data_IF_232478720827
#
_entry.id   IF_232478720827
#
_cell.length_a   1.000
_cell.length_b   1.000
_cell.length_c   1.000
_cell.angle_alpha   90.00
_cell.angle_beta   90.00
_cell.angle_gamma   90.00
#
_symmetry.space_group_name_H-M   'P 1'
#
loop_
_entity.id
_entity.type
_entity.pdbx_description
1 polymer ?
#
# COMPACT_ATOMS: atom_id res chain seq x y z
N UNK A 1 25.08 -7.99 -26.75
CA UNK A 1 25.83 -8.39 -25.53
C UNK A 1 24.45 -7.92 -24.20
N UNK A 2 24.22 -8.68 -23.48
CA UNK A 2 23.11 -8.10 -22.47
C UNK A 2 24.17 -7.93 -21.30
N UNK A 3 24.36 -6.27 -20.91
CA UNK A 3 24.38 -6.24 -19.74
C UNK A 3 23.99 -6.59 -18.67
N UNK A 4 23.59 -8.07 -18.11
CA UNK A 4 23.55 -8.27 -16.85
C UNK A 4 24.58 -7.19 -15.54
N UNK A 5 23.79 -6.29 -14.92
CA UNK A 5 23.99 -5.30 -14.35
C UNK A 5 23.34 -5.64 -13.22
N UNK A 6 24.35 -6.49 -12.02
CA UNK A 6 24.82 -6.52 -10.76
C UNK A 6 23.40 -6.78 -10.16
N UNK A 7 23.55 -7.58 -9.15
CA UNK A 7 22.90 -8.09 -7.51
C UNK A 7 23.68 -6.66 -7.22
N UNK A 8 22.44 -5.73 -6.68
CA UNK A 8 22.36 -4.80 -5.40
C UNK A 8 21.34 -5.31 -4.93
N UNK A 9 21.15 -6.11 -3.64
CA UNK A 9 20.75 -5.21 -2.72
C UNK A 9 20.78 -4.22 -2.47
N UNK A 10 19.79 -3.32 -3.15
CA UNK A 10 19.83 -2.09 -2.87
C UNK A 10 19.72 -1.98 -1.09
N UNK A 11 20.89 -0.54 -0.89
CA UNK A 11 20.28 0.00 0.41
C UNK A 11 19.29 0.21 0.55
N UNK A 12 18.30 -0.28 1.06
CA UNK A 12 17.28 0.06 1.17
C UNK A 12 17.14 1.97 1.69
N UNK A 13 16.82 2.70 0.98
CA UNK A 13 16.99 4.09 1.17
C UNK A 13 15.57 4.87 2.48
N UNK A 14 14.39 4.14 2.19
CA UNK A 14 13.44 4.21 3.29
C UNK A 14 13.50 3.31 4.21
N UNK A 15 12.92 3.81 5.21
CA UNK A 15 12.30 3.03 6.06
C UNK A 15 10.77 2.68 6.70
N UNK A 16 10.73 1.39 7.67
CA UNK A 16 8.85 1.67 8.35
C UNK A 16 9.00 2.06 10.07
N UNK A 17 7.87 3.02 9.49
CA UNK A 17 7.07 2.88 11.16
C UNK A 17 5.77 2.77 11.54
N UNK A 18 6.07 1.72 12.66
CA UNK A 18 4.51 0.95 12.99
C UNK A 18 4.11 2.13 14.18
N UNK A 19 2.83 2.52 14.01
CA UNK A 19 1.80 3.02 15.76
C UNK A 19 0.95 2.49 15.67
N UNK A 20 0.49 1.56 17.05
CA UNK A 20 -0.70 1.17 17.24
C UNK A 20 -1.59 2.86 17.53
N UNK A 21 -2.37 2.53 16.52
CA UNK A 21 -3.91 3.52 16.86
C UNK A 21 -4.42 3.17 17.68
N UNK A 22 -5.10 1.95 17.88
CA UNK A 22 -5.54 1.48 18.83
C UNK A 22 -5.30 -0.24 19.25
N UNK A 23 -5.83 -0.76 20.19
CA UNK A 23 -5.38 -2.44 20.11
C UNK A 23 -6.10 -3.39 19.42
N UNK A 24 -5.23 -4.13 18.63
CA UNK A 24 -5.54 -5.02 17.45
C UNK A 24 -5.56 -4.23 16.35
N UNK A 25 -4.86 -2.69 16.15
CA UNK A 25 -5.25 -2.10 15.20
C UNK A 25 -3.55 -1.16 14.82
N UNK A 26 -2.93 -1.50 14.04
CA UNK A 26 -1.47 -0.40 13.51
C UNK A 26 -1.82 0.09 12.33
N UNK A 27 -0.87 1.45 12.13
CA UNK A 27 -0.67 2.10 11.20
C UNK A 27 0.76 1.72 10.78
N UNK A 28 1.15 1.77 9.34
CA UNK A 28 2.66 1.96 9.22
C UNK A 28 2.73 2.40 7.91
N UNK A 29 3.93 3.65 8.69
CA UNK A 29 4.53 4.87 7.52
C UNK A 29 5.56 4.23 7.29
N UNK A 30 5.41 4.81 5.48
CA UNK A 30 6.45 5.10 5.18
C UNK A 30 7.24 5.91 5.33
N UNK A 31 8.75 6.23 5.87
CA UNK A 31 9.60 7.25 6.09
C UNK A 31 10.66 7.35 5.07
N UNK A 32 11.02 8.29 4.25
CA UNK A 32 11.97 8.63 2.85
C UNK A 32 13.12 8.28 3.14
N UNK A 33 13.73 8.26 2.80
CA UNK A 33 15.26 8.50 2.50
C UNK A 33 15.55 9.78 2.08
N UNK A 34 17.18 9.95 2.14
CA UNK A 34 18.33 10.99 2.48
C UNK A 34 17.98 11.60 0.38
N UNK A 35 18.21 10.28 -0.17
CA UNK A 35 17.90 10.63 -1.71
C UNK A 35 16.68 10.98 -2.17
N UNK A 36 15.56 10.23 -1.91
CA UNK A 36 13.97 10.30 -2.09
C UNK A 36 13.81 11.99 -1.81
N UNK A 37 14.14 12.46 -0.54
CA UNK A 37 13.93 14.00 -0.09
C UNK A 37 14.65 14.95 -1.16
N UNK A 38 16.30 14.02 -0.95
CA UNK A 38 17.47 15.47 -2.11
C UNK A 38 16.53 15.43 -3.40
N UNK A 39 15.90 14.39 -4.17
CA UNK A 39 15.48 14.51 -5.17
C UNK A 39 14.03 15.06 -5.50
N UNK A 40 13.38 15.42 -4.65
CA UNK A 40 12.14 15.99 -4.65
C UNK A 40 12.19 17.64 -3.80
N UNK A 41 13.42 17.89 -3.54
CA UNK A 41 14.15 19.39 -3.52
C UNK A 41 13.40 19.65 -1.95
N UNK A 42 13.14 18.46 -0.84
CA UNK A 42 13.01 18.70 0.70
C UNK A 42 14.00 18.51 1.40
N UNK A 43 13.72 18.79 2.84
CA UNK A 43 14.35 19.19 4.00
C UNK A 43 15.19 17.50 4.32
N UNK A 44 16.40 17.58 4.26
CA UNK A 44 16.66 15.99 5.35
C UNK A 44 16.82 16.17 6.22
N UNK A 45 16.29 16.56 6.87
CA UNK A 45 16.85 17.40 8.29
C UNK A 45 15.74 16.51 9.22
N UNK A 46 14.28 16.25 9.03
CA UNK A 46 13.71 15.51 9.59
C UNK A 46 12.86 14.59 8.94
N UNK A 47 13.39 13.63 8.55
CA UNK A 47 12.12 12.73 7.08
C UNK A 47 11.28 12.60 7.73
N UNK A 48 10.83 12.10 8.80
CA UNK A 48 10.09 11.40 9.89
C UNK A 48 8.57 12.69 9.51
N UNK A 49 9.01 13.79 9.52
CA UNK A 49 7.99 14.92 9.47
C UNK A 49 7.24 14.61 8.33
N UNK A 50 7.92 13.67 7.08
CA UNK A 50 7.15 13.36 6.07
C UNK A 50 6.69 12.21 5.96
N UNK A 51 6.36 11.26 6.40
CA UNK A 51 6.12 10.07 6.63
C UNK A 51 4.67 10.01 6.09
N UNK A 52 4.08 9.12 5.98
CA UNK A 52 3.50 8.87 4.64
C UNK A 52 2.90 7.09 4.71
N UNK A 53 1.21 7.38 5.38
CA UNK A 53 0.65 6.34 5.63
C UNK A 53 0.44 5.91 4.35
N UNK A 54 1.04 4.05 4.71
CA UNK A 54 1.23 2.72 3.63
C UNK A 54 0.30 1.48 4.07
N UNK A 55 -0.09 1.10 4.93
CA UNK A 55 -0.47 0.17 5.30
C UNK A 55 -1.82 0.66 6.56
N UNK A 56 -2.67 0.02 6.97
CA UNK A 56 -3.70 -0.09 8.50
C UNK A 56 -3.74 -1.65 7.92
N UNK A 57 -3.52 -2.14 9.61
CA UNK A 57 -3.70 -3.44 9.67
C UNK A 57 -4.40 -3.25 10.77
N UNK A 58 -5.62 -4.40 10.44
CA UNK A 58 -6.52 -4.89 11.82
C UNK A 58 -6.78 -5.83 11.74
N UNK A 59 -5.91 -6.46 12.85
CA UNK A 59 -6.24 -8.34 13.57
C UNK A 59 -7.49 -8.54 13.97
N UNK A 60 -8.49 -7.53 14.99
CA UNK A 60 -9.63 -7.87 14.95
C UNK A 60 -10.67 -8.06 14.08
N UNK A 61 -10.66 -7.17 13.35
CA UNK A 61 -11.40 -7.32 11.76
C UNK A 61 -11.26 -7.90 10.47
N UNK A 62 -9.64 -8.75 10.63
CA UNK A 62 -9.32 -9.46 9.60
C UNK A 62 -9.17 -8.38 8.58
N UNK A 63 -8.44 -7.73 8.15
CA UNK A 63 -7.94 -7.01 7.03
C UNK A 63 -6.84 -6.14 6.64
N UNK A 64 -5.96 -5.82 5.81
CA UNK A 64 -5.01 -5.31 5.02
C UNK A 64 -5.28 -4.35 4.58
N UNK A 65 -5.13 -2.88 4.92
CA UNK A 65 -5.37 -1.92 3.47
C UNK A 65 -4.27 -1.38 3.58
N UNK A 66 -4.11 -1.32 2.31
CA UNK A 66 -2.74 -0.75 1.29
C UNK A 66 -3.31 0.51 0.56
N UNK A 67 -2.32 1.44 1.08
CA UNK A 67 -2.18 2.81 0.74
C UNK A 67 -1.63 3.42 -0.73
N UNK A 68 -1.68 3.24 -1.61
CA UNK A 68 -0.64 3.30 -2.81
C UNK A 68 0.03 4.71 -2.65
N UNK A 69 1.39 4.46 -2.91
CA UNK A 69 1.64 5.79 -3.05
C UNK A 69 3.28 6.45 -3.92
N UNK A 70 3.85 7.55 -4.86
CA UNK A 70 4.43 7.36 -5.45
C UNK A 70 5.59 7.97 -4.14
N UNK A 71 6.69 6.78 -4.09
CA UNK A 71 7.82 6.84 -3.37
C UNK A 71 9.09 7.74 -3.92
N UNK A 72 8.93 7.44 -5.63
CA UNK A 72 10.27 7.88 -6.09
C UNK A 72 10.38 9.36 -5.83
N UNK A 73 11.51 10.24 -5.13
CA UNK A 73 11.73 11.77 -4.83
C UNK A 73 11.54 12.53 -6.05
N UNK A 74 11.77 11.99 -7.47
CA UNK A 74 11.92 12.40 -8.99
C UNK A 74 10.68 12.92 -9.50
N UNK A 75 9.56 11.99 -8.88
CA UNK A 75 8.21 11.80 -9.42
C UNK A 75 7.42 13.26 -8.51
N UNK A 76 6.31 14.45 -10.03
CA UNK A 76 6.04 15.29 -9.18
C UNK A 76 4.66 14.80 -8.65
N UNK A 77 4.34 13.15 -8.41
CA UNK A 77 3.29 13.13 -6.98
C UNK A 77 4.26 12.68 -6.24
N UNK A 78 5.45 13.00 -5.79
CA UNK A 78 6.06 12.07 -4.86
C UNK A 78 5.18 12.04 -3.29
N UNK A 79 5.21 11.08 -2.86
CA UNK A 79 4.28 10.94 -1.32
C UNK A 79 2.50 11.36 -1.29
N UNK A 80 2.51 11.31 -2.74
CA UNK A 80 0.94 11.33 -2.86
C UNK A 80 0.59 9.94 -3.57
N UNK A 81 -0.81 9.86 -3.50
CA UNK A 81 -1.47 8.43 -4.05
C UNK A 81 -1.14 8.55 -5.70
N UNK A 82 -0.84 6.99 -5.57
CA UNK A 82 -0.45 6.42 -6.67
C UNK A 82 -1.46 6.52 -7.98
N UNK A 83 -2.87 6.79 -7.42
CA UNK A 83 -3.76 6.29 -8.85
C UNK A 83 -5.02 7.90 -8.09
N UNK A 84 -5.90 7.64 -9.31
CA UNK A 84 -6.59 9.11 -9.78
C UNK A 84 -7.18 9.42 -8.11
N UNK A 85 -8.31 8.42 -8.29
CA UNK A 85 -9.51 8.45 -7.41
C UNK A 85 -9.75 7.01 -6.64
N UNK A 86 -8.52 5.85 -6.55
CA UNK A 86 -8.65 5.46 -5.70
C UNK A 86 -7.69 5.12 -4.75
N UNK A 87 -8.09 5.67 -3.47
CA UNK A 87 -7.01 5.99 -2.64
C UNK A 87 -6.47 4.65 -1.63
N UNK A 88 -7.21 3.33 -1.46
CA UNK A 88 -6.73 2.49 -1.16
C UNK A 88 -7.43 1.29 -1.75
N UNK A 89 -6.57 0.03 -1.04
CA UNK A 89 -7.10 -1.88 -1.25
C UNK A 89 -6.95 -2.23 -0.02
N UNK A 90 -7.94 -3.03 -0.33
CA UNK A 90 -8.16 -3.46 1.33
C UNK A 90 -8.18 -5.44 0.97
N UNK A 91 -7.20 -5.74 1.78
CA UNK A 91 -7.81 -7.05 1.53
C UNK A 91 -7.90 -7.52 2.69
N UNK A 92 -9.73 -8.86 2.61
CA UNK A 92 -9.89 -9.21 3.93
C UNK A 92 -9.40 -10.45 3.82
N UNK A 93 -8.39 -11.14 4.93
CA UNK A 93 -7.61 -12.19 5.57
C UNK A 93 -8.71 -12.85 6.50
N UNK A 94 -8.18 -13.89 6.87
CA UNK A 94 -9.25 -14.35 8.28
C UNK A 94 -8.26 -14.18 9.18
N UNK A 95 -6.75 -14.64 9.00
CA UNK A 95 -6.26 -14.46 10.01
C UNK A 95 -5.25 -13.49 9.49
N UNK A 96 -4.99 -12.73 10.49
CA UNK A 96 -3.63 -11.49 10.17
C UNK A 96 -3.18 -11.43 11.47
N UNK A 97 -1.70 -11.22 11.56
CA UNK A 97 -1.03 -10.70 13.20
C UNK A 97 -0.51 -9.95 12.73
N UNK A 98 -0.40 -8.72 13.95
CA UNK A 98 0.24 -7.48 14.34
C UNK A 98 1.47 -7.88 14.45
N UNK A 99 2.14 -6.84 12.98
CA UNK A 99 3.41 -6.74 12.74
C UNK A 99 4.19 -5.71 14.18
N UNK A 100 5.54 -6.58 14.94
CA UNK A 100 6.12 -5.55 15.78
C UNK A 100 6.84 -4.71 15.51
N UNK A 101 7.71 -5.47 14.70
CA UNK A 101 8.61 -4.91 14.19
C UNK A 101 9.11 -4.67 12.60
N UNK A 102 9.61 -3.76 11.63
CA UNK A 102 9.87 -3.48 9.97
C UNK A 102 10.14 -5.29 9.00
N UNK A 103 10.63 -5.89 9.85
CA UNK A 103 10.93 -7.25 9.45
C UNK A 103 9.70 -8.45 9.51
N UNK A 104 8.72 -7.87 10.50
CA UNK A 104 7.43 -8.52 10.33
C UNK A 104 6.48 -7.57 9.07
N UNK A 105 6.52 -6.76 8.73
CA UNK A 105 5.62 -6.19 7.95
C UNK A 105 6.41 -6.81 6.52
N UNK A 106 7.63 -6.69 6.66
CA UNK A 106 8.08 -7.09 5.37
C UNK A 106 7.98 -8.83 4.96
N UNK A 107 8.23 -9.62 6.06
CA UNK A 107 7.50 -11.07 5.84
C UNK A 107 5.86 -10.93 5.32
N UNK A 108 4.61 -9.84 5.78
CA UNK A 108 3.63 -9.36 5.60
C UNK A 108 3.39 -9.95 4.17
N UNK A 109 4.09 -8.23 3.56
CA UNK A 109 4.50 -7.82 2.04
C UNK A 109 4.41 -8.87 1.48
N UNK A 110 5.36 -9.49 1.52
CA UNK A 110 5.74 -11.36 1.02
C UNK A 110 4.90 -11.84 0.95
N UNK A 111 3.50 -12.14 1.96
CA UNK A 111 2.73 -12.98 1.91
C UNK A 111 1.29 -12.22 0.77
N UNK A 112 1.89 -11.02 0.33
CA UNK A 112 0.66 -10.40 -0.51
C UNK A 112 0.38 -11.53 -1.81
N UNK A 113 -0.90 -11.29 -2.70
CA UNK A 113 -1.05 -12.23 -3.93
C UNK A 113 -0.34 -11.46 -4.69
N UNK A 114 0.35 -12.19 -5.89
CA UNK A 114 1.28 -12.14 -6.69
C UNK A 114 0.84 -10.48 -7.60
N UNK A 115 -0.04 -10.41 -7.69
CA UNK A 115 -0.48 -9.29 -8.45
C UNK A 115 -0.08 -8.28 -7.20
N UNK A 116 0.56 -7.51 -6.71
CA UNK A 116 0.93 -6.95 -6.15
C UNK A 116 1.86 -6.72 -5.86
N UNK A 117 2.86 -5.47 -5.64
CA UNK A 117 4.14 -4.77 -5.82
C UNK A 117 4.46 -5.40 -4.05
N UNK A 118 5.50 -5.56 -3.52
CA UNK A 118 5.30 -6.34 -2.28
C UNK A 118 7.00 -5.58 -1.82
N UNK A 119 7.75 -4.77 -2.65
CA UNK A 119 8.70 -3.79 -2.27
C UNK A 119 8.08 -2.61 -2.18
N UNK A 120 8.27 -1.95 -0.58
CA UNK A 120 7.61 -0.81 0.21
C UNK A 120 8.56 0.22 -0.58
N UNK A 121 9.14 -0.08 -1.02
CA UNK A 121 10.09 1.33 -1.95
C UNK A 121 9.70 1.83 -3.48
N UNK A 122 8.60 1.09 -3.63
CA UNK A 122 8.32 1.16 -5.18
C UNK A 122 6.47 1.40 -4.49
N UNK A 123 6.24 1.76 -3.52
CA UNK A 123 4.46 2.60 -2.94
C UNK A 123 3.80 1.38 -3.30
N UNK A 124 3.44 0.50 -2.82
CA UNK A 124 2.91 -0.75 -2.96
C UNK A 124 1.73 -0.60 -4.21
N UNK A 125 0.61 -1.52 -3.95
CA UNK A 125 -0.27 -1.50 -4.73
C UNK A 125 -0.34 -2.77 -5.54
N UNK A 126 -1.50 -2.43 -7.10
CA UNK A 126 -1.10 -3.54 -8.04
C UNK A 126 0.13 -3.30 -9.12
N UNK A 127 0.71 -4.32 -9.46
CA UNK A 127 2.13 -4.47 -10.32
C UNK A 127 1.10 -3.50 -11.45
N UNK A 128 1.93 -3.37 -12.52
CA UNK A 128 1.74 -2.52 -13.68
C UNK A 128 1.00 -3.53 -15.02
N UNK A 129 0.78 -4.55 -14.72
CA UNK A 129 0.65 -5.45 -15.95
C UNK A 129 -1.12 -5.46 -15.04
N UNK A 130 -1.49 -5.29 -13.75
CA UNK A 130 -2.93 -5.31 -13.25
C UNK A 130 -3.48 -4.24 -13.57
N UNK A 131 -2.81 -2.64 -13.72
CA UNK A 131 -3.49 -1.07 -13.55
C UNK A 131 -4.64 -1.14 -13.95
N UNK A 132 -4.95 -1.92 -15.45
CA UNK A 132 -6.01 -2.24 -16.10
C UNK A 132 -7.51 -2.41 -15.33
N UNK A 133 -7.19 -3.11 -14.20
CA UNK A 133 -8.64 -3.21 -13.22
C UNK A 133 -8.31 -2.00 -12.42
N UNK A 134 -7.83 -0.59 -12.09
CA UNK A 134 -7.64 0.18 -11.57
C UNK A 134 -8.61 1.42 -12.22
N UNK A 135 -7.51 1.51 -13.64
CA UNK A 135 -8.63 2.47 -14.78
C UNK A 135 -10.19 2.34 -14.82
N UNK A 136 -10.27 0.44 -14.72
CA UNK A 136 -11.82 0.29 -15.19
C UNK A 136 -12.49 0.70 -13.81
N UNK A 137 -11.62 0.49 -12.55
CA UNK A 137 -12.74 1.09 -11.60
C UNK A 137 -13.01 2.85 -11.84
N UNK A 138 -12.20 3.51 -11.91
CA UNK A 138 -11.69 5.18 -11.91
C UNK A 138 -12.76 5.24 -12.80
N UNK A 139 -13.51 4.54 -13.82
CA UNK A 139 -14.25 4.91 -14.61
C UNK A 139 -15.62 5.14 -14.13
N UNK A 140 -15.91 4.21 -13.06
CA UNK A 140 -17.54 4.02 -12.69
C UNK A 140 -17.70 5.39 -12.37
N UNK A 141 -16.54 5.98 -11.27
CA UNK A 141 -17.09 7.54 -10.60
C UNK A 141 -17.49 7.42 -9.36
N UNK A 142 -16.97 8.06 -7.98
CA UNK A 142 -17.12 8.16 -6.92
C UNK A 142 -16.85 6.99 -6.22
N UNK A 143 -16.12 5.74 -7.06
CA UNK A 143 -15.56 4.23 -6.44
C UNK A 143 -14.06 5.19 -5.95
N UNK A 144 -13.76 5.19 -4.36
CA UNK A 144 -12.52 5.19 -4.05
C UNK A 144 -11.70 4.52 -3.07
N UNK A 145 -12.05 3.25 -2.92
CA UNK A 145 -12.09 2.10 -2.06
C UNK A 145 -12.11 0.51 -2.98
N UNK A 146 -10.91 -0.39 -3.28
CA UNK A 146 -10.87 -1.45 -3.58
C UNK A 146 -11.05 -2.31 -2.89
N UNK A 147 -11.89 -3.33 -2.73
CA UNK A 147 -11.86 -4.48 -1.76
C UNK A 147 -11.73 -5.56 -1.92
N UNK A 148 -10.67 -6.54 -1.95
CA UNK A 148 -10.89 -7.72 -2.09
C UNK A 148 -10.64 -9.11 -1.28
N UNK A 149 -11.80 -10.05 -1.44
CA UNK A 149 -11.89 -10.86 -0.13
C UNK A 149 -11.80 -12.16 -1.38
N UNK A 150 -11.70 -13.42 -0.63
CA UNK A 150 -11.64 -14.24 -1.18
C UNK A 150 -13.30 -14.95 -0.57
N UNK A 151 -14.09 -14.16 0.13
CA UNK A 151 -15.24 -14.57 0.38
C UNK A 151 -16.09 -14.12 -1.06
N UNK A 152 -16.68 -15.03 -1.45
CA UNK A 152 -17.85 -14.42 -2.74
C UNK A 152 -19.12 -14.01 -2.19
N UNK A 153 -19.17 -12.69 -2.11
CA UNK A 153 -20.09 -12.05 -1.57
C UNK A 153 -21.05 -11.92 -2.32
N UNK A 154 -21.86 -12.81 -2.91
CA UNK A 154 -23.43 -13.08 -3.52
C UNK A 154 -24.12 -11.95 -2.90
N UNK A 155 -24.45 -10.73 -3.36
CA UNK A 155 -25.38 -10.07 -3.59
C UNK A 155 -27.04 -10.79 -3.84
N UNK A 156 -27.27 -10.95 -2.59
CA UNK A 156 -28.50 -11.23 -2.75
C UNK A 156 -29.20 -10.20 -2.59
N UNK A 157 -29.64 -9.96 -3.79
CA UNK A 157 -30.99 -8.61 -3.63
C UNK A 157 -31.82 -8.75 -3.05
N UNK A 158 -31.79 -7.99 -2.05
CA UNK A 158 -33.22 -7.63 -1.26
C UNK A 158 -34.55 -7.51 -2.47
N UNK A 159 -35.45 -8.58 -2.36
CA UNK A 159 -36.45 -8.34 -2.96
C UNK A 159 -37.62 -7.13 -2.62
N UNK A 160 -36.94 -6.14 -3.14
CA UNK A 160 -37.99 -4.83 -2.81
C UNK A 160 -39.51 -5.57 -2.74
N UNK A 161 -40.02 -6.00 -2.15
CA UNK A 161 -41.65 -6.11 -1.99
C UNK A 161 -42.35 -4.84 -2.33
N UNK A 162 -42.88 -4.50 -2.94
CA UNK A 162 -43.90 -2.98 -3.32
C UNK A 162 -45.14 -4.14 -2.20
N UNK A 163 -45.33 -3.51 -1.49
CA UNK A 163 -46.22 -3.73 -0.77
C UNK A 163 -47.33 -2.01 -1.52
#
# INVERSE_FOLDING_TARGET
MARYGNNRAGEQEGSLLIEEAHPGFVEVFFVPGKTQLQLAELSVKKPEQYKTKLLGINAQHGFLEIYPINTLGQLPGFLRPKYNIITSITLVQSEIEIPESEDDVLMLLEGLPAAFIKDFEYGLGLQKDYRFIINAIEEIGGVTKLVLSDEHQEKMGKRIKWL
#
